data_IF_134863644091
#
_entry.id   IF_134863644091
#
_cell.length_a   1.000
_cell.length_b   1.000
_cell.length_c   1.000
_cell.angle_alpha   90.00
_cell.angle_beta   90.00
_cell.angle_gamma   90.00
#
_symmetry.space_group_name_H-M   'P 1'
#
loop_
_entity.id
_entity.type
_entity.pdbx_description
1 polymer ?
#
# COMPACT_ATOMS: atom_id res chain seq x y z
N UNK A 1 -40.12 9.01 7.59
CA UNK A 1 -39.74 9.49 6.10
C UNK A 1 -39.37 7.91 5.44
N UNK A 2 -40.23 6.55 4.92
CA UNK A 2 -40.26 6.09 3.78
C UNK A 2 -39.12 6.02 3.22
N UNK A 3 -38.27 5.75 2.86
CA UNK A 3 -37.14 5.41 1.87
C UNK A 3 -37.76 5.23 0.58
N UNK A 4 -38.89 6.00 -0.64
CA UNK A 4 -39.53 5.24 -1.80
C UNK A 4 -38.53 4.17 -2.84
N UNK A 5 -37.24 4.91 -2.84
CA UNK A 5 -36.26 3.62 -3.43
C UNK A 5 -36.24 2.68 -3.19
N UNK A 6 -36.24 1.77 -1.52
CA UNK A 6 -36.75 1.04 -1.49
C UNK A 6 -37.51 -0.27 -2.29
N UNK A 7 -38.58 -0.02 -2.52
CA UNK A 7 -39.61 -0.60 -2.51
C UNK A 7 -40.10 -0.89 -4.66
N UNK A 8 -38.95 -0.54 -5.26
CA UNK A 8 -38.71 -0.64 -6.55
C UNK A 8 -37.19 -1.96 -6.67
N UNK A 9 -36.78 -2.05 -5.70
CA UNK A 9 -35.70 -2.92 -5.93
C UNK A 9 -36.39 -4.43 -6.60
N UNK A 10 -36.20 -4.78 -7.85
CA UNK A 10 -36.50 -5.92 -8.43
C UNK A 10 -34.59 -7.00 -8.10
N UNK A 11 -35.09 -7.38 -6.66
CA UNK A 11 -33.98 -8.72 -6.69
C UNK A 11 -33.26 -10.11 -8.05
N UNK A 12 -34.60 -9.75 -8.79
CA UNK A 12 -34.30 -10.63 -10.09
C UNK A 12 -33.58 -10.32 -11.42
N UNK A 13 -32.41 -9.21 -10.87
CA UNK A 13 -31.51 -8.73 -11.87
C UNK A 13 -30.29 -8.16 -10.93
N UNK A 14 -30.50 -8.60 -9.52
CA UNK A 14 -29.47 -8.06 -8.63
C UNK A 14 -28.41 -9.50 -8.94
N UNK A 15 -26.87 -9.24 -8.95
CA UNK A 15 -25.69 -10.08 -9.49
C UNK A 15 -24.61 -10.28 -8.31
N UNK A 16 -25.26 -11.74 -7.93
CA UNK A 16 -24.31 -12.12 -6.69
C UNK A 16 -23.36 -12.16 -6.69
N UNK A 17 -22.75 -12.59 -7.63
CA UNK A 17 -21.28 -13.30 -8.17
C UNK A 17 -20.49 -11.91 -8.24
N UNK A 18 -20.95 -10.85 -9.23
CA UNK A 18 -20.02 -9.89 -9.54
C UNK A 18 -20.29 -8.90 -7.81
N UNK A 19 -21.31 -9.20 -7.23
CA UNK A 19 -21.04 -8.29 -6.45
C UNK A 19 -20.12 -9.28 -4.98
N UNK A 20 -20.02 -10.35 -5.46
CA UNK A 20 -19.01 -11.15 -4.19
C UNK A 20 -17.46 -10.74 -4.62
N UNK A 21 -17.34 -10.56 -6.16
CA UNK A 21 -15.87 -10.34 -6.64
C UNK A 21 -15.14 -8.88 -6.41
N UNK A 22 -16.80 -8.03 -6.48
CA UNK A 22 -16.34 -6.41 -5.71
C UNK A 22 -16.05 -6.77 -4.08
N UNK A 23 -16.60 -7.68 -3.24
CA UNK A 23 -16.41 -7.83 -1.91
C UNK A 23 -15.15 -8.34 -1.81
N UNK A 24 -14.55 -9.40 -2.31
CA UNK A 24 -13.09 -10.18 -2.29
C UNK A 24 -12.24 -8.58 -2.73
N UNK A 25 -12.34 -8.35 -4.28
CA UNK A 25 -11.41 -7.52 -4.38
C UNK A 25 -11.10 -5.94 -3.45
N UNK A 26 -12.62 -5.47 -2.31
CA UNK A 26 -12.56 -4.51 -1.41
C UNK A 26 -11.76 -5.24 -0.25
N UNK A 27 -11.85 -6.64 -0.05
CA UNK A 27 -11.29 -6.97 1.35
C UNK A 27 -9.71 -6.71 0.60
N UNK A 28 -8.99 -7.57 -0.44
CA UNK A 28 -7.51 -7.27 -0.69
C UNK A 28 -7.01 -5.96 -1.17
N UNK A 29 -7.97 -4.69 -1.33
CA UNK A 29 -7.42 -3.27 -1.48
C UNK A 29 -6.81 -3.03 -0.06
N UNK A 30 -7.84 -3.55 1.04
CA UNK A 30 -7.79 -3.08 2.41
C UNK A 30 -6.40 -4.00 3.25
N UNK A 31 -6.46 -5.36 2.81
CA UNK A 31 -5.07 -6.17 2.79
C UNK A 31 -3.96 -5.06 2.59
N UNK A 32 -3.78 -4.93 1.71
CA UNK A 32 -2.65 -4.49 0.57
C UNK A 32 -2.83 -3.03 1.80
N UNK A 33 -3.57 -2.15 2.07
CA UNK A 33 -3.36 -0.71 2.80
C UNK A 33 -3.07 -0.85 4.06
N UNK A 34 -3.30 -2.15 4.80
CA UNK A 34 -2.66 -2.70 5.77
C UNK A 34 -1.17 -3.13 6.09
N UNK A 35 -1.05 -3.72 4.81
CA UNK A 35 0.05 -4.32 5.11
C UNK A 35 1.77 -3.64 5.04
N UNK A 36 2.52 -4.02 6.03
CA UNK A 36 3.85 -3.31 5.99
C UNK A 36 5.28 -4.06 4.82
N UNK A 37 4.22 -4.86 4.33
CA UNK A 37 4.75 -5.61 3.20
C UNK A 37 4.68 -5.42 1.85
N UNK A 38 5.17 -4.30 1.65
CA UNK A 38 4.50 -3.67 0.09
C UNK A 38 6.92 -3.74 -0.56
N UNK A 39 7.24 -3.80 -0.06
CA UNK A 39 8.99 -4.02 -0.73
C UNK A 39 9.55 -4.41 0.89
N UNK A 40 10.39 -5.85 -0.10
CA UNK A 40 11.24 -6.42 0.49
C UNK A 40 12.17 -6.32 0.62
N UNK A 41 13.44 -6.06 1.30
CA UNK A 41 14.82 -5.11 1.26
C UNK A 41 15.76 -6.92 2.12
N UNK A 42 16.41 -7.34 1.50
CA UNK A 42 17.66 -8.68 2.02
C UNK A 42 18.88 -7.73 2.01
N UNK A 43 19.04 -7.78 3.24
CA UNK A 43 20.56 -6.84 3.19
C UNK A 43 21.51 -8.03 2.73
N UNK A 44 22.25 -8.25 1.57
CA UNK A 44 23.52 -8.94 0.96
C UNK A 44 24.66 -9.43 1.65
N UNK A 45 24.60 -9.49 3.01
CA UNK A 45 25.57 -10.20 3.84
C UNK A 45 25.49 -10.98 4.61
N UNK A 46 25.82 -12.21 3.59
CA UNK A 46 26.18 -13.72 4.32
C UNK A 46 27.94 -13.32 3.76
N UNK A 47 28.46 -13.24 4.62
CA UNK A 47 29.90 -13.03 4.83
C UNK A 47 30.76 -12.41 5.30
N UNK A 48 30.63 -10.91 5.91
CA UNK A 48 31.34 -9.82 6.07
C UNK A 48 31.71 -9.48 7.12
N UNK A 49 32.33 -9.25 7.80
CA UNK A 49 32.49 -8.71 9.39
C UNK A 49 31.31 -7.88 9.92
N UNK A 50 30.41 -8.22 10.70
CA UNK A 50 29.38 -7.55 11.31
C UNK A 50 29.56 -6.82 12.78
N UNK A 51 30.69 -6.35 12.42
CA UNK A 51 31.26 -5.62 14.00
C UNK A 51 30.76 -4.47 13.53
N UNK A 52 30.72 -3.47 12.12
CA UNK A 52 30.44 -2.14 12.45
C UNK A 52 29.16 -1.64 12.65
N UNK A 53 27.97 -2.18 11.87
CA UNK A 53 26.60 -2.28 11.75
C UNK A 53 25.98 -1.83 13.55
N UNK A 54 26.48 -3.53 14.30
CA UNK A 54 25.74 -3.74 15.05
C UNK A 54 26.11 -2.54 16.58
N UNK A 55 27.09 -1.78 16.11
CA UNK A 55 27.79 -0.90 17.61
C UNK A 55 27.27 0.47 17.11
N UNK A 56 26.93 0.62 16.04
CA UNK A 56 25.83 1.71 15.42
C UNK A 56 24.79 2.07 15.77
N UNK A 57 23.99 1.11 15.84
CA UNK A 57 21.95 0.92 16.49
C UNK A 57 22.18 0.52 17.82
N UNK A 58 23.55 -0.03 17.91
CA UNK A 58 23.94 -0.17 20.26
C UNK A 58 24.01 0.99 20.54
N UNK A 59 24.79 2.10 20.00
CA UNK A 59 24.76 3.33 19.90
C UNK A 59 23.81 4.32 19.78
N UNK A 60 22.90 3.97 19.05
CA UNK A 60 21.85 4.94 18.90
C UNK A 60 20.39 4.70 19.37
N UNK A 61 20.39 3.12 20.04
CA UNK A 61 19.32 2.76 20.70
C UNK A 61 19.03 2.90 21.66
N UNK A 62 20.24 2.71 22.66
CA UNK A 62 20.38 4.06 23.82
C UNK A 62 20.56 5.58 23.74
N UNK A 63 20.24 6.32 22.99
CA UNK A 63 19.38 7.94 22.84
C UNK A 63 18.18 7.64 22.26
N UNK A 64 18.19 7.19 21.68
CA UNK A 64 16.40 7.05 20.79
C UNK A 64 15.82 5.44 22.13
N UNK A 65 15.15 6.27 22.34
CA UNK A 65 13.86 5.37 23.12
C UNK A 65 13.60 4.08 22.36
N UNK A 66 13.59 3.86 21.22
CA UNK A 66 12.87 3.07 20.10
C UNK A 66 13.46 1.81 19.34
N UNK A 67 13.23 0.39 18.80
CA UNK A 67 14.09 -0.22 18.66
C UNK A 67 14.53 0.29 16.99
N UNK A 68 15.62 0.44 16.43
CA UNK A 68 16.17 0.56 15.06
C UNK A 68 16.31 -0.36 14.35
N UNK A 69 15.33 -0.58 13.66
CA UNK A 69 15.68 -2.04 12.84
C UNK A 69 16.41 -1.31 11.53
N UNK A 70 16.88 -2.60 10.79
CA UNK A 70 17.58 -2.40 10.07
C UNK A 70 16.59 -2.62 8.80
N UNK A 71 16.11 -1.59 7.79
CA UNK A 71 15.05 -1.34 7.14
C UNK A 71 14.99 -2.77 6.25
N UNK A 72 14.04 -3.53 6.70
CA UNK A 72 14.05 -4.70 6.03
C UNK A 72 12.85 -5.48 5.15
N UNK A 73 11.43 -4.46 5.60
CA UNK A 73 10.64 -4.42 5.01
C UNK A 73 9.69 -3.34 4.95
N UNK A 74 9.13 -2.84 4.03
CA UNK A 74 8.53 -1.17 4.14
C UNK A 74 7.27 -1.37 3.73
N UNK A 75 5.78 -0.94 3.90
CA UNK A 75 5.17 -0.90 3.59
C UNK A 75 3.70 0.38 3.78
N UNK A 76 2.72 0.36 3.12
CA UNK A 76 1.36 1.60 3.03
C UNK A 76 1.33 1.99 4.90
N UNK A 77 1.46 0.47 5.74
CA UNK A 77 0.89 0.88 7.31
C UNK A 77 1.85 1.68 8.02
N UNK A 78 3.22 1.49 7.58
CA UNK A 78 4.40 2.47 8.45
C UNK A 78 3.91 4.25 7.99
N UNK A 79 3.14 4.55 7.01
CA UNK A 79 3.14 5.59 6.35
C UNK A 79 1.80 6.55 6.90
N UNK A 80 1.08 5.49 7.51
CA UNK A 80 -0.37 6.15 8.29
C UNK A 80 -0.06 7.10 9.28
N UNK A 81 1.08 7.59 9.80
CA UNK A 81 1.04 8.77 10.58
C UNK A 81 2.48 9.75 10.07
N UNK A 82 2.24 10.81 10.01
CA UNK A 82 3.07 11.95 9.32
C UNK A 82 4.32 11.79 9.75
N UNK A 83 4.96 12.07 8.41
CA UNK A 83 6.66 11.14 7.73
C UNK A 83 7.41 12.34 9.17
N UNK A 84 8.25 11.58 9.58
CA UNK A 84 8.77 12.48 10.81
C UNK A 84 10.65 11.69 10.28
N UNK A 85 11.18 12.83 9.80
CA UNK A 85 12.73 12.69 9.01
C UNK A 85 13.54 13.47 10.45
N UNK A 86 14.33 12.01 10.74
CA UNK A 86 16.00 12.84 11.34
C UNK A 86 16.93 12.26 10.50
N UNK A 87 18.06 13.37 10.90
CA UNK A 87 19.15 12.90 10.78
C UNK A 87 20.15 12.86 11.82
N UNK A 88 21.20 11.81 11.65
CA UNK A 88 22.39 12.44 12.66
C UNK A 88 23.92 11.43 11.54
N UNK A 89 24.93 11.93 11.82
CA UNK A 89 26.42 12.04 11.07
C UNK A 89 26.86 10.44 11.68
N UNK A 90 27.35 9.69 11.52
CA UNK A 90 28.12 8.50 11.65
C UNK A 90 29.13 9.09 12.24
N UNK A 91 30.40 8.20 12.90
CA UNK A 91 31.44 8.50 13.46
C UNK A 91 32.38 8.51 12.27
N UNK A 92 32.12 8.27 11.18
CA UNK A 92 33.25 8.64 9.39
C UNK A 92 32.60 10.49 9.02
N UNK A 93 31.43 10.77 9.79
CA UNK A 93 30.95 12.18 9.34
C UNK A 93 30.35 12.08 8.35
N UNK A 94 29.61 10.52 7.87
CA UNK A 94 28.80 10.16 6.93
C UNK A 94 26.87 10.28 6.94
N UNK A 95 26.74 11.23 6.34
CA UNK A 95 25.06 11.62 6.60
C UNK A 95 24.27 10.20 6.62
N UNK A 96 23.05 10.61 7.43
CA UNK A 96 22.48 8.88 7.54
C UNK A 96 20.62 9.59 8.04
N UNK A 97 19.74 9.47 7.57
CA UNK A 97 18.67 9.98 7.50
C UNK A 97 17.65 8.66 8.33
N UNK A 98 17.21 9.17 9.35
CA UNK A 98 16.19 8.27 10.13
C UNK A 98 14.83 8.67 9.72
N UNK A 99 14.19 7.62 9.58
CA UNK A 99 12.81 7.84 9.56
C UNK A 99 11.64 7.87 10.31
N UNK A 100 10.82 7.62 11.18
CA UNK A 100 10.26 7.25 12.26
C UNK A 100 8.66 7.36 11.88
N UNK A 101 8.80 5.47 12.15
CA UNK A 101 7.26 5.02 11.62
C UNK A 101 6.35 4.38 12.84
N UNK A 102 5.86 5.06 13.53
CA UNK A 102 4.71 4.37 14.64
C UNK A 102 5.54 4.40 15.77
N UNK A 103 6.16 2.55 15.42
CA UNK A 103 6.64 1.40 17.01
C UNK A 103 8.17 1.46 16.18
N UNK A 104 8.61 1.57 15.36
CA UNK A 104 9.88 1.57 14.43
C UNK A 104 10.88 2.65 13.81
N UNK A 105 12.15 2.76 13.82
CA UNK A 105 12.85 3.80 13.46
C UNK A 105 13.43 3.49 12.20
N UNK A 106 12.96 3.59 11.14
CA UNK A 106 13.76 3.08 9.68
C UNK A 106 15.07 3.90 9.11
N UNK A 107 16.37 2.96 8.93
CA UNK A 107 17.27 3.71 8.58
C UNK A 107 17.62 3.86 7.38
N UNK A 108 18.23 4.96 6.20
CA UNK A 108 18.88 4.70 5.68
C UNK A 108 17.44 3.80 4.55
N UNK A 109 16.53 3.89 4.04
CA UNK A 109 15.81 3.33 3.07
C UNK A 109 14.39 4.46 2.68
N UNK A 110 13.89 5.10 3.53
CA UNK A 110 12.53 6.27 3.22
C UNK A 110 13.32 7.47 3.28
N UNK A 111 13.03 8.23 1.93
CA UNK A 111 13.47 9.34 1.79
C UNK A 111 12.25 10.02 1.35
N UNK A 112 12.00 11.52 1.73
CA UNK A 112 10.87 11.89 1.40
C UNK A 112 9.84 11.98 0.27
N UNK A 113 10.81 11.03 -0.88
CA UNK A 113 10.05 11.28 -2.02
C UNK A 113 9.81 9.64 -2.25
N UNK A 114 10.12 8.16 -1.63
CA UNK A 114 9.27 7.42 -1.49
C UNK A 114 8.37 7.53 -0.43
N UNK A 115 8.42 8.27 0.44
CA UNK A 115 7.23 8.52 1.69
C UNK A 115 6.48 9.33 0.57
N UNK A 116 6.32 10.43 0.33
CA UNK A 116 5.18 10.88 -1.25
C UNK A 116 4.45 9.48 -1.72
N UNK A 117 5.29 8.86 -2.78
CA UNK A 117 4.84 7.68 -3.87
C UNK A 117 4.13 6.70 -2.45
N UNK A 118 4.56 6.61 -1.05
CA UNK A 118 3.91 5.63 -0.44
C UNK A 118 2.02 6.28 0.03
N UNK A 119 2.65 7.29 0.41
CA UNK A 119 1.06 8.04 0.44
C UNK A 119 0.23 8.44 -0.94
N UNK A 120 0.47 8.10 -1.80
CA UNK A 120 -0.08 8.12 -3.20
C UNK A 120 -0.56 6.50 -3.50
N UNK A 121 0.51 5.50 -3.15
CA UNK A 121 -0.16 4.31 -2.94
C UNK A 121 -1.55 4.08 -1.97
N UNK A 122 -1.64 4.44 -0.51
CA UNK A 122 -2.84 4.84 -0.10
C UNK A 122 -3.66 5.13 -0.49
N UNK A 123 -3.93 6.56 -1.14
CA UNK A 123 -4.80 7.08 -1.65
C UNK A 123 -5.28 6.30 -2.87
N UNK A 124 -4.61 5.73 -3.76
CA UNK A 124 -4.96 4.75 -4.88
C UNK A 124 -5.69 3.36 -4.06
N UNK A 125 -4.93 3.23 -3.29
CA UNK A 125 -5.98 2.01 -2.01
C UNK A 125 -7.09 1.91 -1.61
N UNK A 126 -7.38 3.18 -1.49
CA UNK A 126 -8.32 4.09 -0.77
C UNK A 126 -9.42 3.95 -1.66
N UNK A 127 -9.11 4.96 -2.70
CA UNK A 127 -10.15 4.67 -3.50
C UNK A 127 -10.16 3.50 -4.17
N UNK A 128 -9.49 2.60 -4.62
CA UNK A 128 -10.15 1.16 -5.13
C UNK A 128 -11.01 0.80 -4.05
N UNK A 129 -10.97 0.92 -2.26
CA UNK A 129 -11.78 -0.03 -1.53
C UNK A 129 -12.82 0.74 -1.72
N UNK A 130 -13.03 2.01 -2.08
CA UNK A 130 -14.46 2.33 -1.65
C UNK A 130 -14.84 2.49 -3.58
N UNK A 131 -14.62 2.15 -4.78
CA UNK A 131 -14.78 2.11 -5.85
C UNK A 131 -15.52 0.57 -6.04
N UNK A 132 -15.50 -0.25 -5.22
CA UNK A 132 -15.48 -1.61 -4.67
C UNK A 132 -16.66 -1.94 -3.71
N UNK A 133 -16.76 -0.94 -3.04
CA UNK A 133 -18.03 -1.17 -2.27
C UNK A 133 -19.27 -0.68 -3.16
N UNK A 134 -18.82 0.61 -3.88
CA UNK A 134 -19.97 1.26 -4.93
C UNK A 134 -20.50 0.16 -6.00
N UNK A 135 -19.66 -0.59 -6.62
CA UNK A 135 -19.51 -1.71 -7.66
C UNK A 135 -20.39 -2.99 -6.42
N UNK A 136 -20.02 -3.22 -5.64
CA UNK A 136 -20.97 -4.33 -4.71
C UNK A 136 -22.12 -3.87 -4.55
N UNK A 137 -22.47 -2.38 -4.00
CA UNK A 137 -23.96 -2.21 -3.79
C UNK A 137 -24.62 -2.01 -5.19
N UNK A 138 -24.01 -1.41 -6.16
CA UNK A 138 -24.90 -1.47 -7.45
C UNK A 138 -24.79 -2.91 -8.38
N UNK A 139 -24.49 -4.17 -7.65
CA UNK A 139 -24.74 -5.66 -7.69
C UNK A 139 -25.93 -5.62 -6.81
N UNK A 140 -25.75 -5.71 -5.93
CA UNK A 140 -26.79 -6.33 -5.10
C UNK A 140 -28.46 -5.53 -4.89
N UNK A 141 -27.85 -4.18 -5.29
CA UNK A 141 -29.70 -3.30 -5.45
C UNK A 141 -29.31 -2.26 -6.76
N UNK A 142 -29.56 -3.54 -7.68
CA UNK A 142 -29.58 -2.59 -8.76
C UNK A 142 -30.65 -1.55 -9.33
N UNK A 143 -29.64 -0.69 -9.79
CA UNK A 143 -30.59 0.93 -10.01
C UNK A 143 -31.48 0.74 -11.00
N UNK A 144 -32.92 0.64 -11.37
CA UNK A 144 -33.85 0.84 -11.94
C UNK A 144 -33.59 1.67 -13.47
N UNK A 145 -33.45 2.98 -13.09
CA UNK A 145 -33.34 4.13 -14.09
C UNK A 145 -31.59 4.80 -13.59
N UNK A 146 -31.39 6.02 -14.96
CA UNK A 146 -30.89 6.55 -14.45
C UNK A 146 -29.19 6.63 -14.55
N UNK A 147 -28.50 7.44 -14.04
CA UNK A 147 -27.14 7.87 -14.37
C UNK A 147 -26.45 6.57 -13.81
N UNK A 148 -26.37 6.11 -12.57
CA UNK A 148 -26.37 4.95 -12.00
C UNK A 148 -26.32 3.63 -13.05
N UNK A 149 -27.49 3.28 -13.31
CA UNK A 149 -27.79 1.83 -14.13
C UNK A 149 -26.58 2.14 -15.36
N UNK A 150 -26.63 3.47 -16.37
CA UNK A 150 -25.81 3.67 -17.31
C UNK A 150 -24.25 3.14 -16.70
N UNK A 151 -24.01 3.36 -15.26
CA UNK A 151 -22.53 3.49 -14.66
C UNK A 151 -22.53 1.73 -14.77
N UNK A 152 -23.61 0.75 -14.10
CA UNK A 152 -23.33 -0.61 -14.12
C UNK A 152 -23.40 -1.48 -15.48
N UNK A 153 -24.25 -0.55 -16.31
CA UNK A 153 -24.37 -1.40 -17.63
C UNK A 153 -23.17 -0.77 -18.55
N UNK A 154 -22.21 -0.34 -18.36
CA UNK A 154 -20.98 0.23 -19.40
C UNK A 154 -19.34 -0.44 -18.28
N UNK A 155 -20.09 -0.74 -17.31
CA UNK A 155 -18.80 -1.70 -16.35
C UNK A 155 -18.18 -0.41 -16.12
N UNK A 156 -17.85 0.92 -15.64
CA UNK A 156 -16.93 1.99 -15.42
C UNK A 156 -16.55 1.71 -14.51
N UNK A 157 -17.68 0.99 -12.90
CA UNK A 157 -16.45 1.05 -11.71
C UNK A 157 -15.47 0.11 -11.91
N UNK A 158 -15.75 -1.31 -12.88
CA UNK A 158 -14.94 -2.40 -12.94
C UNK A 158 -13.25 -1.88 -14.14
N UNK A 159 -13.77 -0.96 -14.77
CA UNK A 159 -12.70 -0.24 -16.13
C UNK A 159 -11.55 0.96 -15.57
N UNK A 160 -12.66 1.43 -13.98
CA UNK A 160 -12.16 2.62 -13.47
C UNK A 160 -10.96 1.52 -12.45
N UNK A 161 -11.31 0.31 -11.92
CA UNK A 161 -11.01 -0.25 -10.86
C UNK A 161 -9.64 -0.79 -11.52
N UNK A 162 -9.31 -1.08 -12.66
CA UNK A 162 -8.61 -1.99 -13.79
C UNK A 162 -7.23 -0.46 -13.70
N UNK A 163 -7.90 0.88 -14.18
CA UNK A 163 -6.97 2.02 -14.18
C UNK A 163 -6.43 2.17 -12.94
N UNK A 164 -7.02 2.36 -11.77
CA UNK A 164 -6.22 2.10 -10.55
C UNK A 164 -5.26 1.60 -9.85
N UNK A 165 -5.81 0.32 -10.61
CA UNK A 165 -4.58 -1.43 -10.33
C UNK A 165 -3.39 -0.90 -11.10
N UNK A 166 -3.35 -0.31 -12.39
CA UNK A 166 -2.56 -0.23 -13.23
C UNK A 166 -1.49 0.99 -12.25
N UNK A 167 -2.23 2.27 -12.15
CA UNK A 167 -1.59 3.21 -11.49
C UNK A 167 -0.69 3.03 -10.04
N UNK A 168 -1.05 1.79 -9.51
CA UNK A 168 -1.16 1.48 -7.69
C UNK A 168 0.57 0.99 -8.26
N UNK A 169 0.37 -0.35 -9.38
CA UNK A 169 1.58 -1.24 -9.65
C UNK A 169 2.84 -0.25 -10.43
N UNK A 170 2.65 0.58 -11.20
CA UNK A 170 3.37 1.40 -11.72
C UNK A 170 3.84 2.65 -10.68
N UNK A 171 3.02 2.85 -9.74
CA UNK A 171 3.75 3.72 -8.40
C UNK A 171 4.51 2.89 -7.28
N UNK A 172 4.14 1.75 -7.06
CA UNK A 172 5.12 0.29 -6.58
C UNK A 172 6.00 0.26 -6.92
N UNK A 173 6.16 0.12 -8.66
CA UNK A 173 7.47 -0.07 -9.25
C UNK A 173 8.35 1.30 -9.10
N UNK A 174 7.66 2.14 -9.38
CA UNK A 174 8.68 3.45 -8.93
C UNK A 174 9.14 3.88 -7.48
N UNK A 175 8.46 3.12 -6.67
CA UNK A 175 8.56 3.14 -4.86
C UNK A 175 9.99 2.27 -4.91
N UNK A 176 10.13 1.24 -5.62
CA UNK A 176 10.91 -0.33 -5.52
C UNK A 176 12.13 0.55 -6.31
N UNK A 177 12.36 1.21 -7.50
CA UNK A 177 13.22 1.71 -7.89
C UNK A 177 14.38 2.67 -7.18
N UNK A 178 13.15 3.38 -6.38
CA UNK A 178 13.97 4.90 -5.32
C UNK A 178 14.55 3.93 -4.33
N UNK A 179 14.10 3.25 -3.75
CA UNK A 179 14.79 2.36 -2.82
C UNK A 179 16.26 1.44 -3.05
N UNK A 180 16.04 0.92 -4.30
CA UNK A 180 17.16 0.32 -4.60
C UNK A 180 18.11 1.41 -4.96
N UNK A 181 18.03 2.20 -5.47
CA UNK A 181 19.39 3.50 -5.77
C UNK A 181 19.59 3.54 -4.71
N UNK A 182 19.15 3.83 -2.85
CA UNK A 182 19.22 4.01 -2.23
C UNK A 182 20.34 2.93 -1.87
N UNK A 183 20.18 1.82 -2.34
CA UNK A 183 20.77 0.35 -1.32
C UNK A 183 21.16 -0.40 -2.78
N UNK A 184 22.25 -0.06 -3.51
CA UNK A 184 22.56 -1.12 -4.26
C UNK A 184 22.95 -2.39 -3.88
N UNK A 185 23.52 -2.75 -2.78
CA UNK A 185 24.18 -3.58 -2.54
C UNK A 185 22.91 -4.71 -1.69
N UNK A 186 22.26 -4.19 -1.62
CA UNK A 186 20.88 -4.97 -1.18
C UNK A 186 20.40 -5.35 -1.96
N UNK A 187 19.15 -6.63 -1.83
CA UNK A 187 18.67 -7.36 -2.93
C UNK A 187 16.79 -6.39 -2.31
N UNK A 188 16.18 -5.99 -3.41
CA UNK A 188 15.19 -5.08 -2.91
C UNK A 188 13.98 -5.94 -4.29
N UNK A 189 13.15 -6.50 -3.26
CA UNK A 189 12.29 -7.36 -3.62
C UNK A 189 10.53 -7.07 -3.41
N UNK A 190 9.61 -6.99 -4.30
CA UNK A 190 8.08 -6.87 -4.44
C UNK A 190 7.72 -7.87 -3.64
N UNK A 191 7.05 -7.02 -2.10
CA UNK A 191 6.44 -7.79 -1.28
C UNK A 191 4.79 -8.32 -1.34
N UNK A 192 4.31 -8.61 -0.44
CA UNK A 192 2.37 -9.28 -1.06
C UNK A 192 1.76 -7.84 -1.11
N UNK A 193 1.89 -6.42 -0.43
CA UNK A 193 1.27 -5.61 -0.89
C UNK A 193 0.54 -5.56 -2.17
N UNK A 194 1.80 -6.19 -2.79
CA UNK A 194 1.58 -5.61 -4.50
C UNK A 194 0.57 -6.78 -5.38
N UNK A 195 0.93 -8.07 -4.27
CA UNK A 195 0.12 -9.37 -5.03
C UNK A 195 -1.07 -9.45 -4.68
N UNK A 196 -1.49 -8.44 -3.59
CA UNK A 196 -2.71 -8.18 -3.01
C UNK A 196 -3.85 -7.63 -3.88
N UNK A 197 -2.81 -6.50 -4.77
CA UNK A 197 -3.48 -5.48 -5.81
C UNK A 197 -3.73 -6.36 -6.95
N UNK A 198 -2.59 -7.27 -7.25
CA UNK A 198 -2.53 -7.99 -8.97
C UNK A 198 -3.71 -8.78 -8.59
N UNK A 199 -4.09 -9.57 -7.39
CA UNK A 199 -4.70 -10.57 -7.27
C UNK A 199 -6.12 -10.65 -7.78
N UNK A 200 -6.39 -8.91 -7.62
CA UNK A 200 -7.87 -8.01 -7.80
C UNK A 200 -8.10 -8.29 -8.97
N UNK A 201 -7.44 -7.76 -10.11
CA UNK A 201 -7.31 -8.06 -11.86
C UNK A 201 -7.61 -8.91 -12.21
N UNK A 202 -7.59 -10.41 -11.69
CA UNK A 202 -7.64 -11.69 -12.34
C UNK A 202 -9.18 -11.66 -11.76
N UNK A 203 -10.00 -11.71 -10.63
CA UNK A 203 -11.10 -11.94 -10.10
C UNK A 203 -12.51 -10.91 -10.74
N UNK A 204 -11.77 -9.27 -11.30
CA UNK A 204 -12.75 -8.52 -11.70
C UNK A 204 -13.02 -8.96 -13.60
#
# INVERSE_FOLDING_TARGET
MRIKWLKDVEFGEANFFAAGSHLISAAMALCALLSSEWILIESGESGGNSTQSNDISNDLSYQLSGSIDECTNIGCYDFWRSARFGGFRDKFDQPHVLFHSNDRVLLDCVTPVVANLFYILIALCFFMFMSSVVGCVMNIIPPAHGFLQWVRANSVTESANMILTLCTCITGFIAELEISSLRPDSDVTIGMGILFITIRYRIG
#
